data_IF_625175437671
#
_entry.id   IF_625175437671
#
_cell.length_a   1.000
_cell.length_b   1.000
_cell.length_c   1.000
_cell.angle_alpha   90.00
_cell.angle_beta   90.00
_cell.angle_gamma   90.00
#
_symmetry.space_group_name_H-M   'P 1'
#
loop_
_entity.id
_entity.type
_entity.pdbx_description
1 polymer ?
#
# COMPACT_ATOMS: atom_id res chain seq x y z
N UNK A 1 -39.35 27.59 34.72
CA UNK A 1 -37.62 27.17 34.40
C UNK A 1 -37.74 26.35 33.63
N UNK A 2 -37.13 26.28 32.70
CA UNK A 2 -36.79 25.09 31.70
C UNK A 2 -35.25 24.72 31.47
N UNK A 3 -34.67 23.67 31.98
CA UNK A 3 -33.32 23.22 31.95
C UNK A 3 -32.90 22.37 30.64
N UNK A 4 -32.15 22.94 29.60
CA UNK A 4 -32.15 23.18 28.28
C UNK A 4 -31.01 21.73 28.58
N UNK A 5 -30.75 20.46 28.45
CA UNK A 5 -30.39 19.55 28.42
C UNK A 5 -29.50 19.51 26.92
N UNK A 6 -28.18 19.99 26.73
CA UNK A 6 -27.37 19.63 25.70
C UNK A 6 -26.82 18.09 26.02
N UNK A 7 -27.17 17.05 24.86
CA UNK A 7 -26.26 15.77 24.93
C UNK A 7 -25.78 16.65 23.35
N UNK A 8 -24.21 15.97 23.44
CA UNK A 8 -23.62 16.34 22.40
C UNK A 8 -22.90 14.80 22.21
N UNK A 9 -23.58 13.85 20.85
CA UNK A 9 -22.90 12.73 20.69
C UNK A 9 -21.81 13.67 19.98
N UNK A 10 -20.56 12.96 20.83
CA UNK A 10 -19.31 13.01 20.41
C UNK A 10 -18.76 11.96 19.95
N UNK A 11 -18.66 11.78 18.74
CA UNK A 11 -18.25 10.13 18.41
C UNK A 11 -17.14 10.26 18.37
N UNK A 12 -16.51 9.54 19.32
CA UNK A 12 -14.94 8.95 19.13
C UNK A 12 -14.52 8.19 18.25
N UNK A 13 -13.77 8.73 16.79
CA UNK A 13 -13.30 8.06 16.02
C UNK A 13 -12.08 7.76 16.80
N UNK A 14 -12.01 6.32 17.39
CA UNK A 14 -10.57 5.86 17.65
C UNK A 14 -10.28 4.95 16.61
N UNK A 15 -9.73 5.30 15.66
CA UNK A 15 -8.76 4.37 14.67
C UNK A 15 -7.61 3.48 15.80
N UNK A 16 -7.99 2.54 16.15
CA UNK A 16 -7.16 1.26 16.34
C UNK A 16 -6.16 1.47 15.01
N UNK A 17 -4.99 1.88 15.43
CA UNK A 17 -3.81 1.54 14.04
C UNK A 17 -3.81 0.02 14.21
N UNK A 18 -4.60 -1.01 13.54
CA UNK A 18 -3.83 -2.19 13.34
C UNK A 18 -2.27 -2.52 13.12
N UNK A 19 -1.82 -3.33 13.87
CA UNK A 19 -0.51 -3.81 13.88
C UNK A 19 -0.19 -3.60 12.35
N UNK A 20 0.98 -2.91 12.09
CA UNK A 20 1.98 -3.03 10.39
C UNK A 20 2.11 -4.46 10.82
N UNK A 21 1.44 -5.52 9.91
CA UNK A 21 2.27 -6.53 9.62
C UNK A 21 4.07 -6.36 9.34
N UNK A 22 5.05 -7.26 10.13
CA UNK A 22 6.46 -6.84 9.83
C UNK A 22 6.67 -6.65 8.39
N UNK A 23 7.08 -5.54 7.82
CA UNK A 23 7.64 -5.33 6.61
C UNK A 23 8.31 -6.63 5.81
N UNK A 24 7.99 -7.09 5.26
CA UNK A 24 8.04 -8.44 3.98
C UNK A 24 9.25 -7.29 3.62
N UNK A 25 10.98 -8.19 3.98
CA UNK A 25 12.28 -7.43 3.54
C UNK A 25 12.14 -7.46 2.10
N UNK A 26 12.39 -6.26 1.75
CA UNK A 26 12.08 -5.70 0.03
C UNK A 26 13.66 -5.87 -0.45
N UNK A 27 14.45 -6.79 0.33
CA UNK A 27 15.61 -7.11 -0.17
C UNK A 27 16.01 -7.97 -1.24
N UNK A 28 14.70 -8.65 -1.70
CA UNK A 28 14.80 -9.37 -2.73
C UNK A 28 13.53 -9.15 -3.35
N UNK A 29 13.31 -8.38 -3.20
CA UNK A 29 12.41 -7.77 -4.71
C UNK A 29 13.04 -7.61 -5.91
N UNK A 30 13.58 -8.11 -7.44
CA UNK A 30 14.15 -7.75 -8.25
C UNK A 30 13.01 -6.78 -9.25
N UNK A 31 13.38 -6.17 -9.69
CA UNK A 31 13.34 -4.68 -11.37
C UNK A 31 12.32 -6.29 -12.15
N UNK A 32 11.20 -5.81 -12.70
CA UNK A 32 11.28 -7.10 -13.90
C UNK A 32 10.87 -8.31 -13.07
N UNK A 33 11.21 -8.49 -12.19
CA UNK A 33 10.74 -9.60 -11.52
C UNK A 33 8.97 -9.98 -10.97
N UNK A 34 8.27 -11.16 -10.91
CA UNK A 34 6.97 -11.45 -10.39
C UNK A 34 7.08 -11.63 -8.47
N UNK A 35 6.06 -10.67 -8.68
CA UNK A 35 5.47 -11.01 -6.96
C UNK A 35 4.14 -11.44 -6.21
N UNK A 36 4.05 -11.44 -5.34
CA UNK A 36 2.47 -11.63 -4.98
C UNK A 36 2.15 -11.04 -3.66
N UNK A 37 1.30 -10.86 -3.62
CA UNK A 37 0.20 -10.28 -2.39
C UNK A 37 0.51 -11.10 -1.37
N UNK A 38 0.73 -10.77 -0.30
CA UNK A 38 0.44 -11.56 1.14
C UNK A 38 0.66 -10.16 2.11
N UNK A 39 -0.16 -10.75 3.44
CA UNK A 39 -0.35 -10.45 4.60
C UNK A 39 -1.48 -8.77 4.41
N UNK A 40 -2.43 -8.81 3.17
CA UNK A 40 -3.11 -8.11 3.16
C UNK A 40 -4.70 -8.55 3.72
N UNK A 41 -5.15 -9.66 3.99
CA UNK A 41 -6.53 -10.01 4.26
C UNK A 41 -6.59 -9.28 5.60
N UNK A 42 -7.30 -9.13 6.15
CA UNK A 42 -8.78 -9.24 5.06
C UNK A 42 -9.48 -7.80 4.21
N UNK A 43 -8.33 -6.87 4.74
CA UNK A 43 -8.83 -5.34 4.51
C UNK A 43 -8.37 -5.17 3.17
N UNK A 44 -7.20 -5.67 2.51
CA UNK A 44 -6.66 -5.39 1.22
C UNK A 44 -5.49 -4.23 1.43
N UNK A 45 -4.93 -4.35 0.18
CA UNK A 45 -3.85 -3.69 0.09
C UNK A 45 -4.02 -2.54 -0.82
N UNK A 46 -3.79 -1.94 -0.87
CA UNK A 46 -4.00 -0.09 -1.34
C UNK A 46 -2.81 -0.21 -2.56
N UNK A 47 -3.33 0.03 -3.64
CA UNK A 47 -2.29 0.16 -4.89
C UNK A 47 -2.72 1.80 -4.93
N UNK A 48 -1.70 2.51 -5.21
CA UNK A 48 -1.45 4.07 -5.08
C UNK A 48 -1.01 5.04 -6.59
N UNK A 49 -1.22 5.59 -6.53
CA UNK A 49 -0.99 6.76 -8.12
C UNK A 49 0.38 7.26 -7.82
N UNK A 50 0.85 7.09 -6.50
CA UNK A 50 2.10 7.34 -6.37
C UNK A 50 2.68 6.80 -4.81
N UNK A 51 4.14 6.96 -4.61
CA UNK A 51 4.74 6.34 -3.63
C UNK A 51 4.40 6.79 -2.27
N UNK A 52 3.93 6.39 -1.29
CA UNK A 52 3.42 7.11 -0.01
C UNK A 52 2.16 6.82 0.21
N UNK A 53 1.01 7.13 1.47
CA UNK A 53 0.59 6.69 1.93
C UNK A 53 -0.76 7.52 1.87
N UNK A 54 0.04 8.84 1.62
CA UNK A 54 -0.91 10.02 1.49
C UNK A 54 -1.15 9.82 0.16
N UNK A 55 -1.07 9.29 -0.97
CA UNK A 55 -1.20 9.16 -2.40
C UNK A 55 -2.51 8.99 -2.62
N UNK A 56 -3.36 9.30 -3.55
CA UNK A 56 -4.65 8.63 -4.18
C UNK A 56 -4.95 7.10 -4.43
N UNK A 57 -5.79 6.36 -3.22
CA UNK A 57 -5.85 5.16 -3.44
C UNK A 57 -6.77 5.22 -5.33
N UNK A 58 -5.82 4.29 -6.17
CA UNK A 58 -6.13 3.62 -7.46
C UNK A 58 -7.26 2.47 -6.90
N UNK A 59 -6.62 1.00 -6.66
CA UNK A 59 -7.69 0.20 -6.12
C UNK A 59 -7.05 -0.91 -5.09
N UNK A 60 -7.68 -1.70 -4.52
CA UNK A 60 -7.38 -2.81 -3.42
C UNK A 60 -7.01 -4.28 -4.17
N UNK A 61 -6.28 -4.67 -3.41
CA UNK A 61 -5.71 -5.88 -3.65
C UNK A 61 -5.54 -7.22 -2.68
N UNK A 62 -5.91 -7.98 -2.89
CA UNK A 62 -5.62 -9.60 -1.89
C UNK A 62 -4.92 -10.21 -1.83
N UNK A 63 -4.62 -11.02 -0.78
CA UNK A 63 -3.61 -11.52 -0.67
C UNK A 63 -3.82 -12.97 -1.87
N UNK A 64 -2.74 -13.54 -2.40
CA UNK A 64 -2.77 -14.52 -3.84
C UNK A 64 -2.56 -13.68 -5.23
N UNK A 65 -2.67 -12.31 -4.79
CA UNK A 65 -2.97 -11.55 -6.44
C UNK A 65 -1.09 -11.25 -6.69
N UNK A 66 -0.70 -12.28 -8.13
CA UNK A 66 0.29 -12.17 -9.07
C UNK A 66 0.31 -10.65 -9.54
N UNK A 67 1.73 -9.89 -9.32
CA UNK A 67 2.08 -8.54 -10.14
C UNK A 67 3.90 -8.71 -10.65
N UNK A 68 3.80 -7.95 -11.33
CA UNK A 68 4.93 -7.80 -12.20
C UNK A 68 5.65 -6.40 -11.42
N UNK A 69 6.91 -6.71 -10.89
CA UNK A 69 7.41 -5.45 -10.82
C UNK A 69 8.38 -4.78 -11.60
N UNK A 70 7.83 -3.57 -11.98
CA UNK A 70 8.28 -2.50 -13.27
C UNK A 70 9.57 -1.71 -12.48
N UNK A 71 10.37 -1.27 -14.04
CA UNK A 71 11.06 -0.50 -13.83
C UNK A 71 10.86 0.70 -13.46
N UNK A 72 11.36 1.71 -13.11
CA UNK A 72 10.90 3.39 -13.18
C UNK A 72 11.20 3.63 -14.44
N UNK A 73 9.43 4.28 -15.02
CA UNK A 73 9.69 5.24 -16.30
C UNK A 73 10.72 5.63 -16.29
N UNK A 74 11.31 5.84 -18.09
CA UNK A 74 12.33 6.66 -18.92
C UNK A 74 12.41 8.10 -17.88
N UNK A 75 12.98 8.25 -17.42
CA UNK A 75 13.04 10.10 -16.87
C UNK A 75 12.72 10.03 -15.17
N UNK A 76 12.28 9.35 -14.39
CA UNK A 76 12.29 9.05 -13.30
C UNK A 76 13.41 9.82 -12.38
N UNK A 77 13.09 10.61 -11.66
CA UNK A 77 14.63 11.16 -10.88
C UNK A 77 14.34 10.93 -9.55
N UNK A 78 13.35 10.61 -9.12
CA UNK A 78 13.51 9.99 -7.40
C UNK A 78 14.06 8.47 -7.46
N UNK A 79 14.35 8.59 -6.31
CA UNK A 79 15.48 7.06 -5.94
C UNK A 79 13.98 6.12 -5.77
N UNK A 80 14.61 4.58 -6.49
CA UNK A 80 14.16 3.58 -7.07
C UNK A 80 14.12 2.59 -6.31
N UNK A 81 14.09 1.97 -5.63
CA UNK A 81 12.83 2.30 -5.21
C UNK A 81 12.10 3.29 -4.08
N UNK A 82 11.53 3.76 -3.95
CA UNK A 82 10.96 4.99 -3.38
C UNK A 82 10.62 4.64 -2.11
N UNK A 83 11.32 5.64 -0.87
CA UNK A 83 11.12 5.18 0.75
C UNK A 83 10.71 6.38 0.79
N UNK A 84 9.20 6.19 1.28
CA UNK A 84 8.06 7.07 1.80
C UNK A 84 7.48 6.61 3.04
N UNK A 85 6.95 7.40 3.88
CA UNK A 85 6.23 7.08 5.20
C UNK A 85 6.52 5.64 6.03
N UNK A 86 8.05 5.64 5.79
CA UNK A 86 8.78 4.65 6.51
C UNK A 86 8.11 3.09 5.79
N UNK A 87 7.95 3.32 4.54
CA UNK A 87 8.00 2.15 3.77
C UNK A 87 8.25 2.00 2.40
N UNK A 88 9.16 0.76 1.88
CA UNK A 88 9.85 0.86 0.40
C UNK A 88 8.58 0.83 -0.34
N UNK A 89 8.40 1.31 -1.65
CA UNK A 89 7.41 1.60 -2.69
C UNK A 89 7.54 1.35 -3.71
N UNK A 90 7.62 0.01 -4.39
CA UNK A 90 8.14 -0.24 -5.93
C UNK A 90 6.36 0.02 -6.85
N UNK A 91 6.58 0.16 -7.95
CA UNK A 91 5.90 0.00 -9.21
C UNK A 91 5.91 -1.05 -9.78
N UNK A 92 4.79 -1.61 -9.76
CA UNK A 92 4.08 -2.70 -10.00
C UNK A 92 2.70 -2.33 -10.83
N UNK A 93 3.01 -4.13 -11.62
CA UNK A 93 1.84 -4.09 -12.93
C UNK A 93 1.21 -5.05 -12.70
N UNK A 94 -0.71 -4.79 -12.70
CA UNK A 94 -1.19 -6.14 -12.48
C UNK A 94 -1.80 -6.46 -14.10
N UNK A 95 -2.18 -7.80 -14.30
CA UNK A 95 -2.29 -8.40 -15.28
C UNK A 95 -2.97 -7.51 -16.28
N UNK A 96 -4.10 -6.94 -15.92
CA UNK A 96 -4.82 -6.46 -16.48
C UNK A 96 -4.43 -5.00 -17.20
N UNK A 97 -2.69 -4.52 -16.73
CA UNK A 97 -1.95 -3.62 -17.71
C UNK A 97 -1.96 -2.11 -16.37
N UNK A 98 -3.23 -2.14 -15.41
CA UNK A 98 -2.84 -1.93 -14.75
C UNK A 98 -2.05 -1.31 -14.02
N UNK A 99 -1.08 0.31 -14.09
CA UNK A 99 0.50 0.12 -13.06
C UNK A 99 0.11 1.20 -11.79
N UNK A 100 0.36 0.62 -10.41
CA UNK A 100 0.57 1.47 -9.55
C UNK A 100 1.32 1.32 -8.27
N UNK A 101 1.84 2.09 -7.57
CA UNK A 101 2.83 1.90 -6.09
C UNK A 101 2.37 1.30 -5.38
N UNK A 102 2.88 0.23 -4.85
CA UNK A 102 2.41 -0.78 -3.38
C UNK A 102 3.68 -0.34 -2.59
N UNK A 103 3.33 -0.78 -1.18
CA UNK A 103 4.76 -0.80 -0.56
C UNK A 103 4.91 -2.56 -0.67
N UNK A 104 6.43 -2.40 -0.11
CA UNK A 104 7.51 -3.83 -0.11
C UNK A 104 6.75 -4.54 0.70
N UNK A 105 6.71 -4.37 1.78
CA UNK A 105 5.75 -4.86 3.65
C UNK A 105 4.10 -5.73 2.79
N UNK A 106 3.46 -5.44 1.54
CA UNK A 106 2.87 -6.64 1.33
C UNK A 106 3.23 -7.41 -0.26
N UNK A 107 4.81 -7.39 -0.49
CA UNK A 107 5.25 -7.77 -2.25
C UNK A 107 5.93 -9.09 -1.52
N UNK A 108 5.65 -10.53 -1.46
CA UNK A 108 6.23 -11.57 -1.54
C UNK A 108 7.30 -11.95 -3.09
N UNK A 109 8.34 -11.90 -3.25
CA UNK A 109 8.78 -11.83 -4.99
C UNK A 109 8.49 -13.65 -4.87
N UNK A 110 8.00 -14.03 -6.43
CA UNK A 110 7.70 -15.62 -6.97
C UNK A 110 8.75 -15.66 -7.90
N UNK A 111 9.50 -16.50 -7.40
CA UNK A 111 10.84 -17.02 -8.52
C UNK A 111 10.72 -17.96 -9.20
#
# INVERSE_FOLDING_TARGET
MLAGAVITPTADLSFTATPTPAPIPATQIRMGGRVRVVNANPEGISVRFGAGQGNARMTTLYDGVELTVMEPPAGYTDPYPTIADGFTWWRIRMDDGTVGWMASAWLQPIN
#
